data_IF_510482848675
#
_entry.id   IF_510482848675
#
_cell.length_a   1.000
_cell.length_b   1.000
_cell.length_c   1.000
_cell.angle_alpha   90.00
_cell.angle_beta   90.00
_cell.angle_gamma   90.00
#
_symmetry.space_group_name_H-M   'P 1'
#
loop_
_entity.id
_entity.type
_entity.pdbx_description
1 polymer ?
#
# COMPACT_ATOMS: atom_id res chain seq x y z
N UNK A 1 -24.15 -13.21 4.92
CA UNK A 1 -23.72 -13.39 3.06
C UNK A 1 -22.40 -14.54 3.23
N UNK A 2 -22.44 -15.20 1.94
CA UNK A 2 -21.33 -15.91 1.27
C UNK A 2 -20.18 -14.88 0.63
N UNK A 3 -19.28 -14.20 1.35
CA UNK A 3 -18.24 -13.41 0.84
C UNK A 3 -16.96 -14.36 0.51
N UNK A 4 -16.63 -13.72 -0.81
CA UNK A 4 -15.11 -14.30 -1.16
C UNK A 4 -14.32 -13.41 -1.40
N UNK A 5 -13.08 -13.57 -0.25
CA UNK A 5 -12.32 -12.06 -0.42
C UNK A 5 -11.05 -12.52 -1.46
N UNK A 6 -10.38 -12.03 -2.20
CA UNK A 6 -9.71 -12.75 -3.78
C UNK A 6 -8.20 -11.67 -4.00
N UNK A 7 -7.40 -12.14 -3.97
CA UNK A 7 -6.05 -11.39 -4.15
C UNK A 7 -4.92 -12.42 -4.60
N UNK A 8 -3.88 -11.95 -5.57
CA UNK A 8 -2.70 -12.35 -5.81
C UNK A 8 -2.00 -13.24 -5.09
N UNK A 9 -1.56 -12.56 -4.15
CA UNK A 9 -0.90 -13.41 -3.10
C UNK A 9 -1.05 -13.42 -1.51
N UNK A 10 -0.91 -14.47 -1.24
CA UNK A 10 -0.98 -14.53 0.36
C UNK A 10 -0.15 -13.37 1.21
N UNK A 11 0.77 -12.43 1.12
CA UNK A 11 1.06 -11.42 1.84
C UNK A 11 -0.09 -9.89 1.90
N UNK A 12 -0.54 -9.96 0.33
CA UNK A 12 -1.47 -8.83 0.43
C UNK A 12 -3.10 -9.47 1.13
N UNK A 13 -2.91 -10.35 1.00
CA UNK A 13 -3.91 -11.31 2.36
C UNK A 13 -3.92 -10.99 3.34
N UNK A 14 -2.97 -11.26 4.06
CA UNK A 14 -2.18 -10.99 5.51
C UNK A 14 -2.15 -9.52 5.76
N UNK A 15 -1.66 -8.70 5.04
CA UNK A 15 -1.29 -7.17 5.30
C UNK A 15 -2.50 -6.53 5.06
N UNK A 16 -3.29 -6.31 4.26
CA UNK A 16 -4.47 -5.37 3.70
C UNK A 16 -6.12 -5.84 3.60
N UNK A 17 -5.88 -7.18 3.63
CA UNK A 17 -7.36 -7.64 3.18
C UNK A 17 -7.76 -8.54 4.87
N UNK A 18 -7.28 -9.19 5.22
CA UNK A 18 -7.00 -9.86 7.04
C UNK A 18 -8.16 -8.95 7.95
N UNK A 19 -7.74 -7.38 7.94
CA UNK A 19 -8.89 -6.51 8.42
C UNK A 19 -10.10 -6.40 8.10
N UNK A 20 -10.24 -6.47 7.14
CA UNK A 20 -11.63 -6.25 6.69
C UNK A 20 -12.48 -8.23 6.26
N UNK A 21 -11.67 -9.19 6.49
CA UNK A 21 -12.54 -10.23 6.68
C UNK A 21 -12.64 -10.00 8.50
N UNK A 22 -11.56 -10.12 8.77
CA UNK A 22 -11.88 -10.42 10.42
C UNK A 22 -13.65 -9.27 10.74
N UNK A 23 -13.56 -8.53 10.08
CA UNK A 23 -14.64 -6.90 10.56
C UNK A 23 -15.97 -7.78 9.86
N UNK A 24 -15.93 -8.97 8.86
CA UNK A 24 -16.85 -9.68 8.22
C UNK A 24 -17.27 -11.08 8.98
N UNK A 25 -16.58 -11.68 9.41
CA UNK A 25 -16.66 -12.43 10.20
C UNK A 25 -17.32 -11.97 11.61
N UNK A 26 -16.72 -10.93 12.02
CA UNK A 26 -17.33 -10.40 13.12
C UNK A 26 -19.28 -10.23 13.17
N UNK A 27 -19.29 -9.47 11.81
CA UNK A 27 -21.10 -9.30 11.36
C UNK A 27 -21.46 -10.38 11.19
N UNK A 28 -21.01 -11.70 11.04
CA UNK A 28 -21.57 -13.43 10.91
C UNK A 28 -21.80 -13.56 9.88
N UNK A 29 -21.03 -12.99 8.85
CA UNK A 29 -20.71 -13.45 7.32
C UNK A 29 -20.01 -14.70 7.40
N UNK A 30 -20.25 -15.90 6.60
CA UNK A 30 -19.27 -16.66 5.95
C UNK A 30 -18.14 -16.08 5.13
N UNK A 31 -17.06 -16.07 5.22
CA UNK A 31 -15.97 -15.50 4.49
C UNK A 31 -14.58 -17.04 4.20
N UNK A 32 -14.60 -17.06 2.84
CA UNK A 32 -13.61 -17.55 2.74
C UNK A 32 -12.83 -16.27 1.75
N UNK A 33 -11.41 -16.81 2.11
CA UNK A 33 -10.30 -16.08 0.97
C UNK A 33 -9.87 -16.94 0.16
N UNK A 34 -9.13 -16.61 -1.05
CA UNK A 34 -8.24 -17.14 -2.56
C UNK A 34 -7.28 -16.17 -2.84
N UNK A 35 -6.16 -17.02 -2.66
CA UNK A 35 -4.68 -16.46 -3.19
C UNK A 35 -4.27 -17.45 -3.68
N UNK A 36 -2.85 -17.37 -4.28
CA UNK A 36 -1.79 -18.19 -4.84
C UNK A 36 -0.97 -18.69 -3.70
N UNK A 37 -0.28 -19.88 -3.44
CA UNK A 37 0.28 -20.29 -2.75
C UNK A 37 2.01 -19.49 -2.12
N UNK A 38 2.31 -19.26 -0.92
CA UNK A 38 3.04 -18.81 -0.14
C UNK A 38 3.31 -18.62 1.10
N UNK A 39 4.43 -18.35 1.47
CA UNK A 39 4.96 -18.79 3.09
C UNK A 39 3.72 -18.24 4.05
N UNK A 40 3.38 -17.13 3.95
CA UNK A 40 2.28 -16.85 5.06
C UNK A 40 0.83 -17.83 4.74
N UNK A 41 0.80 -18.65 4.06
CA UNK A 41 -0.13 -19.50 4.43
C UNK A 41 -0.65 -20.63 5.71
N UNK A 42 0.49 -20.33 6.01
CA UNK A 42 0.09 -21.80 6.68
C UNK A 42 -0.33 -21.45 9.03
N UNK A 43 0.46 -20.12 8.80
CA UNK A 43 -0.14 -18.77 9.87
C UNK A 43 -1.53 -18.75 9.64
N UNK A 44 -2.04 -18.41 8.59
CA UNK A 44 -3.28 -17.90 8.07
C UNK A 44 -4.39 -19.12 8.60
N UNK A 45 -3.84 -19.78 8.01
CA UNK A 45 -4.63 -21.06 8.10
C UNK A 45 -4.33 -21.96 9.96
N UNK A 46 -3.63 -21.58 10.51
CA UNK A 46 -3.56 -21.76 12.29
C UNK A 46 -4.50 -20.87 12.64
N UNK A 47 -4.27 -19.73 12.50
CA UNK A 47 -5.25 -18.67 13.25
C UNK A 47 -6.68 -19.35 12.42
N UNK A 48 -7.26 -19.93 11.85
CA UNK A 48 -8.67 -20.65 11.88
C UNK A 48 -9.31 -19.76 10.14
N UNK A 49 -8.59 -18.98 9.52
CA UNK A 49 -8.86 -18.46 8.25
C UNK A 49 -8.89 -19.64 7.38
N UNK A 50 -10.54 -19.51 6.41
CA UNK A 50 -10.86 -20.20 5.53
C UNK A 50 -10.19 -20.01 4.29
N UNK A 51 -9.01 -20.37 3.77
CA UNK A 51 -8.14 -20.23 2.46
C UNK A 51 -7.94 -21.19 1.15
N UNK A 52 -8.37 -21.02 0.07
CA UNK A 52 -8.86 -21.60 -1.16
C UNK A 52 -7.30 -21.30 -1.64
N UNK A 53 -6.52 -22.31 -1.93
CA UNK A 53 -5.47 -22.16 -2.84
C UNK A 53 -5.66 -22.48 -4.35
N UNK A 54 -5.31 -21.57 -5.28
CA UNK A 54 -5.56 -21.15 -6.37
C UNK A 54 -4.51 -20.17 -6.87
N UNK A 55 -3.57 -21.05 -7.91
CA UNK A 55 -2.73 -20.54 -9.08
C UNK A 55 -2.90 -19.36 -9.89
N UNK A 56 -2.68 -18.27 -9.25
CA UNK A 56 -2.64 -16.09 -10.16
C UNK A 56 -1.81 -16.23 -10.31
N UNK A 57 -1.05 -16.50 -11.33
CA UNK A 57 0.23 -15.54 -12.01
C UNK A 57 0.15 -13.99 -11.84
N UNK A 58 0.98 -13.61 -11.80
CA UNK A 58 1.68 -12.40 -11.81
C UNK A 58 2.05 -11.66 -13.14
N UNK A 59 2.45 -12.62 -14.37
CA UNK A 59 2.67 -12.74 -15.08
C UNK A 59 1.26 -12.53 -16.26
N UNK A 60 1.31 -12.19 -16.89
CA UNK A 60 0.24 -12.16 -18.39
C UNK A 60 0.19 -13.50 -18.70
N UNK A 61 0.19 -14.86 -18.46
CA UNK A 61 0.58 -16.07 -19.64
C UNK A 61 -0.88 -16.37 -20.10
N UNK A 62 -1.37 -16.01 -21.30
CA UNK A 62 -2.90 -16.25 -22.08
C UNK A 62 -2.96 -17.99 -21.18
N UNK A 63 -2.20 -19.28 -21.42
CA UNK A 63 -2.62 -20.30 -21.20
C UNK A 63 -2.93 -20.68 -19.63
N UNK A 64 -2.10 -19.99 -18.93
CA UNK A 64 -1.69 -19.99 -17.45
C UNK A 64 -3.66 -19.19 -16.69
N UNK A 65 -3.58 -17.98 -17.45
CA UNK A 65 -4.67 -16.90 -17.13
C UNK A 65 -6.20 -18.11 -17.53
N UNK A 66 -6.06 -18.54 -18.55
CA UNK A 66 -7.49 -19.53 -18.82
C UNK A 66 -7.72 -20.30 -18.05
N UNK A 67 -6.78 -21.23 -17.11
CA UNK A 67 -6.75 -22.35 -16.20
C UNK A 67 -7.29 -21.41 -15.21
N UNK A 68 -6.35 -20.25 -14.28
CA UNK A 68 -7.02 -20.04 -13.45
C UNK A 68 -8.66 -19.78 -13.52
N UNK A 69 -8.80 -18.74 -14.48
CA UNK A 69 -10.24 -18.48 -15.07
C UNK A 69 -10.94 -19.61 -14.67
N UNK A 70 -10.95 -20.93 -15.41
CA UNK A 70 -11.76 -22.10 -15.04
C UNK A 70 -11.79 -22.46 -13.78
N UNK A 71 -10.47 -22.51 -12.92
CA UNK A 71 -10.67 -22.69 -11.40
C UNK A 71 -11.45 -22.46 -10.31
N UNK A 72 -11.15 -20.72 -10.64
CA UNK A 72 -12.02 -19.87 -9.98
C UNK A 72 -13.30 -20.19 -10.53
N UNK A 73 -14.06 -20.23 -11.81
CA UNK A 73 -15.21 -20.82 -12.21
C UNK A 73 -16.30 -21.61 -11.22
N UNK A 74 -15.41 -22.97 -11.17
CA UNK A 74 -15.71 -24.23 -10.99
C UNK A 74 -15.74 -23.89 -9.07
N UNK A 75 -14.83 -23.50 -8.74
CA UNK A 75 -14.80 -22.44 -7.02
C UNK A 75 -16.53 -22.06 -6.71
N UNK A 76 -16.43 -20.75 -7.87
CA UNK A 76 -17.64 -20.06 -7.70
C UNK A 76 -18.56 -20.42 -7.91
N UNK A 77 -18.75 -21.64 -8.91
CA UNK A 77 -19.93 -22.05 -9.04
C UNK A 77 -20.41 -23.32 -8.04
N UNK A 78 -19.16 -24.02 -7.34
CA UNK A 78 -19.37 -24.92 -5.97
C UNK A 78 -19.55 -24.24 -4.81
N UNK A 79 -19.15 -23.42 -4.25
CA UNK A 79 -19.07 -22.25 -3.24
C UNK A 79 -20.54 -21.52 -2.88
N UNK A 80 -20.82 -20.68 -4.32
CA UNK A 80 -22.36 -19.98 -4.48
C UNK A 80 -22.28 -18.87 -3.58
N UNK A 81 -20.99 -18.21 -3.86
CA UNK A 81 -21.25 -16.68 -2.88
C UNK A 81 -21.80 -16.04 -3.49
N UNK A 82 -22.46 -15.02 -2.19
CA UNK A 82 -23.83 -13.77 -2.51
C UNK A 82 -22.16 -12.40 -3.17
N UNK A 83 -21.10 -12.75 -2.95
CA UNK A 83 -20.31 -11.63 -3.05
C UNK A 83 -18.94 -11.92 -3.69
N UNK A 84 -18.36 -11.47 -4.71
CA UNK A 84 -16.80 -11.99 -4.70
C UNK A 84 -16.23 -10.72 -5.08
N UNK A 85 -15.61 -10.07 -3.82
CA UNK A 85 -14.44 -8.99 -3.80
C UNK A 85 -13.16 -9.09 -4.30
N UNK A 86 -13.00 -8.76 -4.97
CA UNK A 86 -11.03 -8.59 -5.82
C UNK A 86 -10.36 -7.71 -6.04
N UNK A 87 -8.99 -8.10 -5.63
CA UNK A 87 -8.31 -6.96 -4.96
C UNK A 87 -7.04 -7.12 -6.03
N UNK A 88 -6.22 -6.49 -6.71
CA UNK A 88 -4.56 -6.41 -7.29
C UNK A 88 -5.89 -6.63 -8.82
N UNK A 89 -4.53 -6.16 -9.68
CA UNK A 89 -4.96 -5.71 -10.71
C UNK A 89 -5.25 -6.99 -11.89
N UNK A 90 -4.21 -7.90 -11.49
CA UNK A 90 -4.28 -9.63 -12.41
C UNK A 90 -5.05 -10.21 -11.78
N UNK A 91 -5.31 -10.43 -10.61
CA UNK A 91 -6.22 -11.41 -10.11
C UNK A 91 -7.36 -10.90 -9.89
N UNK A 92 -7.17 -9.70 -10.02
CA UNK A 92 -9.07 -8.98 -10.07
C UNK A 92 -9.77 -9.46 -11.80
N UNK A 93 -8.78 -8.99 -12.72
CA UNK A 93 -8.97 -9.52 -14.27
C UNK A 93 -9.56 -10.49 -14.04
N UNK A 94 -8.88 -11.89 -14.06
CA UNK A 94 -9.16 -12.69 -13.94
C UNK A 94 -10.41 -13.36 -13.47
N UNK A 95 -10.77 -12.75 -12.22
CA UNK A 95 -11.74 -13.44 -11.05
C UNK A 95 -12.28 -12.82 -11.30
N UNK A 96 -12.93 -11.41 -11.95
CA UNK A 96 -14.11 -10.66 -12.44
C UNK A 96 -14.73 -11.53 -13.85
N UNK A 97 -13.94 -12.08 -14.74
CA UNK A 97 -14.36 -12.69 -15.44
C UNK A 97 -15.06 -14.05 -15.34
N UNK A 98 -14.59 -14.81 -14.19
CA UNK A 98 -14.48 -15.98 -13.40
C UNK A 98 -16.16 -15.97 -12.94
N UNK A 99 -16.55 -14.92 -12.27
CA UNK A 99 -17.62 -14.58 -11.23
C UNK A 99 -18.93 -14.16 -12.06
N UNK A 100 -18.63 -13.73 -13.67
CA UNK A 100 -19.72 -13.47 -14.61
C UNK A 100 -20.01 -14.74 -14.87
N UNK A 101 -19.38 -15.58 -15.51
CA UNK A 101 -19.74 -16.97 -15.82
C UNK A 101 -20.27 -18.11 -14.51
N UNK A 102 -20.06 -17.86 -13.59
CA UNK A 102 -20.26 -18.09 -12.21
C UNK A 102 -21.74 -17.75 -11.74
N UNK A 103 -22.05 -16.29 -12.09
CA UNK A 103 -23.27 -15.73 -12.15
C UNK A 103 -23.79 -15.15 -10.71
N UNK A 104 -21.98 -14.48 -10.17
CA UNK A 104 -22.21 -13.91 -8.89
C UNK A 104 -23.28 -13.34 -8.70
N UNK A 105 -24.03 -12.75 -7.77
CA UNK A 105 -24.52 -11.77 -7.50
C UNK A 105 -24.07 -10.31 -7.57
N UNK A 106 -22.63 -10.45 -6.84
CA UNK A 106 -22.36 -8.99 -6.50
C UNK A 106 -20.89 -9.10 -6.98
N UNK A 107 -20.11 -8.54 -7.73
CA UNK A 107 -18.71 -8.45 -8.00
C UNK A 107 -18.14 -6.88 -7.77
N UNK A 108 -17.80 -7.00 -6.47
CA UNK A 108 -16.95 -5.86 -5.95
C UNK A 108 -15.36 -5.92 -6.85
N UNK A 109 -14.69 -4.62 -7.44
CA UNK A 109 -13.50 -4.81 -7.52
C UNK A 109 -12.77 -3.29 -6.46
N UNK A 110 -11.76 -3.73 -5.87
CA UNK A 110 -10.89 -2.46 -4.77
C UNK A 110 -9.37 -2.56 -5.67
N UNK A 111 -8.86 -1.29 -6.72
CA UNK A 111 -8.09 -0.58 -7.33
C UNK A 111 -7.44 -0.04 -5.98
N UNK A 112 -6.25 -0.78 -5.50
CA UNK A 112 -5.13 -0.86 -4.79
C UNK A 112 -4.33 0.92 -5.38
N UNK A 113 -4.94 1.44 -6.28
CA UNK A 113 -3.73 2.01 -7.41
C UNK A 113 -3.87 1.27 -8.93
N UNK A 114 -4.59 2.29 -9.99
CA UNK A 114 -4.45 1.66 -10.93
C UNK A 114 -3.10 1.48 -11.71
N UNK A 115 -2.82 0.74 -12.60
CA UNK A 115 -1.15 0.26 -13.19
C UNK A 115 -0.99 1.35 -13.89
N UNK A 116 -2.41 2.13 -14.84
CA UNK A 116 -1.59 2.90 -15.95
C UNK A 116 -1.17 4.52 -14.39
N UNK A 117 -0.32 5.47 -15.15
CA UNK A 117 -0.32 6.50 -14.46
C UNK A 117 0.71 7.88 -15.43
N UNK A 118 0.71 9.03 -15.07
CA UNK A 118 0.49 9.94 -15.94
C UNK A 118 2.15 9.92 -16.79
N UNK A 119 2.84 9.29 -16.34
CA UNK A 119 4.64 9.37 -16.57
C UNK A 119 4.63 8.09 -17.68
N UNK A 120 3.37 7.76 -17.89
CA UNK A 120 3.47 5.99 -18.53
C UNK A 120 3.38 6.62 -19.92
N UNK A 121 4.36 5.88 -21.39
CA UNK A 121 4.04 5.55 -22.67
C UNK A 121 2.95 5.63 -22.95
N UNK A 122 2.24 7.03 -23.61
CA UNK A 122 0.18 6.92 -24.24
C UNK A 122 0.06 5.84 -24.86
N UNK A 123 0.71 4.80 -25.28
CA UNK A 123 0.31 3.40 -26.27
C UNK A 123 -0.03 2.66 -24.66
N UNK A 124 0.71 2.30 -23.88
CA UNK A 124 1.17 1.31 -22.79
C UNK A 124 -0.14 1.90 -21.73
N UNK A 125 -0.33 3.47 -21.61
CA UNK A 125 -1.29 3.91 -20.94
C UNK A 125 -2.42 3.33 -21.38
N UNK A 126 -2.84 3.64 -22.72
CA UNK A 126 -4.15 3.37 -23.24
C UNK A 126 -4.81 2.05 -22.93
N UNK A 127 -3.79 0.98 -23.55
CA UNK A 127 -3.82 -0.43 -23.28
C UNK A 127 -4.87 -0.71 -21.78
N UNK A 128 -3.88 -0.24 -20.95
CA UNK A 128 -4.45 -0.87 -19.48
C UNK A 128 -5.83 0.13 -19.30
N UNK A 129 -5.90 1.57 -19.89
CA UNK A 129 -7.34 2.19 -19.52
C UNK A 129 -8.31 1.12 -20.18
N UNK A 130 -7.91 0.77 -21.51
CA UNK A 130 -9.01 -0.02 -22.60
C UNK A 130 -9.44 -1.32 -21.54
N UNK A 131 -8.40 -2.24 -20.70
CA UNK A 131 -8.33 -3.20 -20.58
C UNK A 131 -9.31 -3.31 -19.14
N UNK A 132 -9.23 -2.21 -18.13
CA UNK A 132 -9.83 -1.80 -17.14
C UNK A 132 -11.75 -1.84 -17.78
N UNK A 133 -11.84 -0.73 -18.93
CA UNK A 133 -12.75 -0.36 -19.71
C UNK A 133 -13.83 -1.37 -20.10
N UNK A 134 -13.06 -2.38 -20.70
CA UNK A 134 -13.84 -3.83 -21.00
C UNK A 134 -13.86 -4.33 -19.93
N UNK A 135 -13.77 -4.46 -18.53
CA UNK A 135 -13.78 -5.60 -17.66
C UNK A 135 -15.45 -4.61 -16.65
N UNK A 136 -15.59 -3.66 -17.73
CA UNK A 136 -16.72 -2.51 -16.76
C UNK A 136 -17.92 -3.48 -16.53
N UNK A 137 -18.63 -4.30 -17.89
CA UNK A 137 -19.88 -5.16 -17.54
C UNK A 137 -19.56 -6.11 -16.62
N UNK A 138 -18.33 -6.64 -16.12
CA UNK A 138 -18.34 -7.55 -15.39
C UNK A 138 -18.24 -6.89 -13.68
N UNK A 139 -17.97 -5.81 -13.40
CA UNK A 139 -17.83 -5.45 -11.95
C UNK A 139 -19.26 -4.95 -11.73
N UNK A 140 -19.68 -5.20 -10.74
CA UNK A 140 -21.03 -4.27 -10.24
C UNK A 140 -20.56 -2.31 -9.14
N UNK A 141 -19.17 -2.83 -8.44
CA UNK A 141 -18.63 -1.89 -7.52
C UNK A 141 -17.25 -1.78 -7.67
N UNK A 142 -16.81 -0.26 -8.13
CA UNK A 142 -15.38 -0.38 -8.11
C UNK A 142 -15.23 0.73 -6.69
N UNK A 143 -14.35 0.18 -6.01
CA UNK A 143 -13.38 0.66 -5.02
C UNK A 143 -12.44 1.20 -5.16
N UNK A 144 -12.31 2.81 -4.78
CA UNK A 144 -10.66 3.21 -4.78
C UNK A 144 -10.06 3.61 -3.68
N UNK A 145 -8.67 3.68 -3.38
CA UNK A 145 -7.87 4.09 -2.35
C UNK A 145 -7.98 5.63 -1.87
N UNK A 146 -7.91 6.23 -3.65
CA UNK A 146 -7.17 7.15 -3.60
C UNK A 146 -8.67 7.91 -3.96
N UNK A 147 -9.12 9.35 -4.07
CA UNK A 147 -9.92 9.93 -4.36
C UNK A 147 -9.35 10.40 -5.79
N UNK A 148 -8.37 10.30 -6.41
CA UNK A 148 -7.92 11.03 -7.50
C UNK A 148 -8.03 9.71 -8.77
N UNK A 149 -7.86 8.33 -8.00
CA UNK A 149 -8.41 6.99 -8.41
C UNK A 149 -10.00 7.46 -8.62
N UNK A 150 -10.30 7.67 -8.02
CA UNK A 150 -12.13 7.62 -8.34
C UNK A 150 -12.05 8.52 -9.04
N UNK A 151 -12.16 9.91 -9.03
CA UNK A 151 -12.20 10.81 -9.90
C UNK A 151 -11.22 10.53 -12.09
N UNK A 152 -10.58 9.74 -11.61
CA UNK A 152 -9.98 9.45 -12.91
C UNK A 152 -10.50 7.98 -13.40
N UNK A 153 -11.14 7.13 -12.92
CA UNK A 153 -11.73 5.81 -12.93
C UNK A 153 -13.51 6.51 -13.81
N UNK A 154 -14.28 8.31 -13.15
CA UNK A 154 -14.77 8.45 -13.81
C UNK A 154 -14.82 8.62 -15.09
N UNK A 155 -13.73 9.79 -15.33
CA UNK A 155 -13.51 10.67 -16.34
C UNK A 155 -12.57 9.88 -17.66
N UNK A 156 -12.27 8.80 -17.47
CA UNK A 156 -11.61 7.86 -17.94
C UNK A 156 -13.42 6.71 -18.81
N UNK A 157 -14.27 7.34 -18.07
CA UNK A 157 -15.49 5.89 -18.19
C UNK A 157 -14.82 4.50 -17.94
N UNK A 158 -13.66 4.11 -17.23
CA UNK A 158 -13.68 2.54 -16.32
C UNK A 158 -14.82 2.33 -16.05
N UNK A 159 -15.97 3.20 -15.41
CA UNK A 159 -17.01 2.64 -14.49
C UNK A 159 -18.11 3.84 -14.32
N UNK A 160 -19.36 3.55 -13.91
CA UNK A 160 -20.19 4.59 -13.72
C UNK A 160 -20.14 4.98 -12.94
N UNK A 161 -20.09 6.65 -12.82
CA UNK A 161 -19.82 7.47 -11.47
C UNK A 161 -20.84 6.50 -10.07
N UNK A 162 -21.72 6.79 -10.42
CA UNK A 162 -22.96 5.71 -9.40
C UNK A 162 -22.11 4.81 -8.49
N UNK A 163 -21.25 3.68 -9.11
CA UNK A 163 -20.69 2.93 -8.53
C UNK A 163 -19.34 2.63 -8.21
N UNK A 164 -18.65 4.11 -8.59
CA UNK A 164 -17.31 4.11 -7.96
C UNK A 164 -17.52 5.10 -6.56
N UNK A 165 -16.53 4.38 -5.34
CA UNK A 165 -16.22 4.62 -4.23
C UNK A 165 -15.15 4.59 -3.84
N UNK A 166 -15.02 6.27 -3.36
CA UNK A 166 -13.36 6.31 -3.06
C UNK A 166 -13.42 5.78 -0.82
N UNK A 167 -12.66 4.63 -0.31
CA UNK A 167 -13.09 3.98 0.60
C UNK A 167 -11.53 4.49 1.56
N UNK A 168 -10.53 5.03 0.95
CA UNK A 168 -9.31 5.07 1.58
C UNK A 168 -8.20 4.08 1.83
N UNK A 169 -7.66 4.00 2.35
CA UNK A 169 -6.47 3.04 2.73
C UNK A 169 -6.01 3.36 4.37
N UNK A 170 -7.02 2.20 5.19
CA UNK A 170 -6.85 1.97 6.33
C UNK A 170 -5.50 1.87 7.08
N UNK A 171 -5.47 2.00 8.41
CA UNK A 171 -4.19 1.57 9.23
C UNK A 171 -4.78 1.50 10.85
N UNK A 172 -4.25 0.53 11.24
CA UNK A 172 -4.98 0.15 12.94
C UNK A 172 -4.24 1.25 13.92
N UNK A 173 -5.41 2.28 14.21
CA UNK A 173 -4.81 3.13 15.26
C UNK A 173 -4.34 3.23 16.84
N UNK A 174 -4.84 1.45 16.87
CA UNK A 174 -4.07 1.06 17.90
C UNK A 174 -2.79 0.06 18.07
N UNK A 175 -2.55 -0.20 17.19
CA UNK A 175 -1.35 -0.57 17.05
C UNK A 175 -0.09 0.33 16.62
N UNK A 176 -0.42 1.32 15.67
CA UNK A 176 0.50 2.11 15.31
C UNK A 176 -0.01 3.79 16.35
N UNK A 177 0.75 3.67 17.55
CA UNK A 177 0.10 4.51 18.60
C UNK A 177 1.31 5.20 19.00
N UNK A 178 2.17 6.07 19.05
CA UNK A 178 3.37 7.08 19.29
C UNK A 178 3.02 6.89 21.33
N UNK A 179 2.12 6.86 21.85
CA UNK A 179 1.91 6.62 23.70
C UNK A 179 2.25 5.54 24.36
N UNK A 180 2.71 4.62 23.23
CA UNK A 180 3.29 2.90 23.40
C UNK A 180 4.66 3.35 23.00
N UNK A 181 5.22 2.55 24.52
CA UNK A 181 6.88 2.72 24.13
C UNK A 181 6.71 1.06 23.90
N UNK A 182 7.95 1.23 22.65
CA UNK A 182 8.51 0.00 21.68
C UNK A 182 10.01 -0.06 22.16
N UNK A 183 10.46 -0.93 22.06
CA UNK A 183 12.28 -1.64 22.60
C UNK A 183 12.25 -2.28 21.35
N UNK A 184 13.30 -1.34 20.82
CA UNK A 184 14.39 -1.56 19.42
C UNK A 184 15.65 -1.20 19.78
N UNK A 185 15.87 -2.01 21.22
CA UNK A 185 17.51 -1.89 21.56
C UNK A 185 18.61 -2.40 20.29
N UNK A 186 17.83 -3.69 19.64
CA UNK A 186 18.93 -4.24 18.20
C UNK A 186 19.36 -3.04 17.24
N UNK A 187 18.91 -1.77 17.11
CA UNK A 187 19.14 -0.75 16.04
C UNK A 187 20.68 -0.12 16.48
N UNK A 188 20.82 -0.06 17.70
CA UNK A 188 21.94 0.50 18.53
C UNK A 188 21.93 1.50 17.97
N UNK A 189 20.45 2.37 17.42
CA UNK A 189 20.87 3.72 17.51
C UNK A 189 21.30 4.74 18.60
N UNK A 190 21.77 5.79 18.79
CA UNK A 190 22.51 6.64 19.46
C UNK A 190 21.24 7.63 19.92
N UNK A 191 21.47 7.62 21.39
CA UNK A 191 20.55 8.83 22.01
C UNK A 191 20.86 10.13 21.23
N UNK A 192 20.13 11.20 21.23
CA UNK A 192 20.03 12.57 20.73
C UNK A 192 20.67 13.14 19.42
N UNK A 193 20.22 12.42 18.56
CA UNK A 193 20.12 12.17 17.29
C UNK A 193 18.92 12.16 16.55
N UNK A 194 19.41 12.55 15.11
CA UNK A 194 17.88 12.75 14.08
C UNK A 194 18.11 11.52 13.31
N UNK A 195 16.81 10.96 13.37
CA UNK A 195 16.70 9.82 12.21
C UNK A 195 15.89 9.99 11.13
N UNK A 196 16.31 9.75 10.01
CA UNK A 196 15.68 9.99 8.91
C UNK A 196 15.39 8.21 8.34
N UNK A 197 14.00 8.22 8.14
CA UNK A 197 13.74 6.51 8.29
C UNK A 197 13.33 6.18 6.78
N UNK A 198 12.93 5.26 6.08
CA UNK A 198 12.59 4.80 5.08
C UNK A 198 12.20 3.56 5.37
N UNK A 199 10.40 3.46 4.81
CA UNK A 199 9.92 2.03 5.12
C UNK A 199 9.23 1.15 3.44
N UNK A 200 9.91 0.50 3.20
CA UNK A 200 9.52 -0.10 1.17
C UNK A 200 10.11 -1.25 1.04
N UNK A 201 9.83 -1.47 -0.17
CA UNK A 201 10.43 -2.70 -0.95
C UNK A 201 11.65 -1.82 -0.96
N UNK A 202 12.84 -2.94 -1.51
CA UNK A 202 14.18 -2.08 -1.81
C UNK A 202 14.42 -2.29 -3.16
N UNK A 203 13.36 -1.60 -4.08
CA UNK A 203 13.36 -1.40 -5.75
C UNK A 203 13.25 -0.52 -5.97
N UNK A 204 13.54 0.28 -7.29
CA UNK A 204 14.28 1.89 -7.59
C UNK A 204 13.05 2.06 -7.45
N UNK A 205 11.38 1.90 -8.35
CA UNK A 205 10.71 2.75 -8.06
C UNK A 205 9.92 3.47 -6.64
N UNK A 206 10.56 3.14 -5.88
CA UNK A 206 10.30 3.42 -4.32
C UNK A 206 11.22 4.93 -3.58
N UNK A 207 12.64 5.14 -4.86
CA UNK A 207 12.81 6.10 -4.71
C UNK A 207 14.10 5.91 -3.99
N UNK A 208 14.81 4.53 -3.52
CA UNK A 208 15.81 4.27 -2.71
C UNK A 208 16.99 4.94 -2.81
N UNK A 209 17.76 5.10 -4.43
CA UNK A 209 18.38 5.64 -5.06
C UNK A 209 18.33 7.22 -4.41
N UNK A 210 17.19 7.63 -4.65
CA UNK A 210 17.07 9.32 -4.37
C UNK A 210 17.31 9.46 -2.64
N UNK A 211 17.19 8.51 -1.88
CA UNK A 211 16.57 8.41 -0.69
C UNK A 211 18.41 8.75 -0.05
N UNK A 212 18.96 7.35 -0.81
CA UNK A 212 20.92 7.45 -0.37
C UNK A 212 21.35 8.44 -0.81
N UNK A 213 20.92 8.94 -2.26
CA UNK A 213 22.03 10.12 -2.27
C UNK A 213 21.67 11.68 -1.57
N UNK A 214 20.25 11.96 -1.16
CA UNK A 214 20.15 12.80 -0.32
C UNK A 214 20.35 13.09 1.35
N UNK A 215 20.39 11.61 1.69
CA UNK A 215 21.27 11.31 3.06
C UNK A 215 23.13 11.31 3.09
N UNK A 216 23.56 10.65 1.86
CA UNK A 216 24.87 11.12 1.59
C UNK A 216 25.64 13.02 1.57
N UNK A 217 24.41 13.60 0.99
CA UNK A 217 24.52 15.27 0.95
C UNK A 217 24.27 15.66 2.60
N UNK A 218 23.48 15.25 3.21
CA UNK A 218 23.03 15.47 4.62
C UNK A 218 24.19 15.11 5.32
N UNK A 219 24.70 14.12 5.11
CA UNK A 219 25.88 13.42 6.09
C UNK A 219 27.04 14.33 6.01
N UNK A 220 27.31 15.50 5.04
CA UNK A 220 28.63 16.19 4.85
C UNK A 220 28.72 17.13 5.75
N UNK A 221 26.98 17.65 6.07
CA UNK A 221 27.09 18.70 7.09
C UNK A 221 26.65 18.63 8.59
N UNK A 222 25.79 17.25 8.72
CA UNK A 222 25.13 16.91 10.02
C UNK A 222 26.16 15.72 10.06
N UNK A 223 26.73 15.41 10.97
CA UNK A 223 27.41 14.42 11.91
C UNK A 223 26.71 13.63 13.03
N UNK A 224 25.40 14.26 13.38
CA UNK A 224 24.19 13.92 14.43
C UNK A 224 23.04 13.29 13.41
N UNK A 225 23.18 13.42 12.05
CA UNK A 225 21.86 12.51 11.28
C UNK A 225 22.14 10.84 10.90
N UNK A 226 21.36 10.33 11.17
CA UNK A 226 21.55 8.83 11.05
C UNK A 226 19.85 8.72 10.16
N UNK A 227 20.60 7.69 9.21
CA UNK A 227 19.54 6.89 8.38
C UNK A 227 19.15 5.41 8.05
N UNK A 228 17.43 5.64 8.79
CA UNK A 228 17.39 4.18 8.75
C UNK A 228 16.18 3.34 7.39
N UNK A 229 16.53 2.19 6.90
CA UNK A 229 16.09 1.93 5.59
C UNK A 229 15.71 0.34 6.26
N UNK A 230 14.55 0.55 6.23
CA UNK A 230 13.45 -0.61 6.39
C UNK A 230 12.75 -1.77 5.29
N UNK A 231 13.35 -2.44 5.35
CA UNK A 231 12.25 -3.58 4.18
C UNK A 231 13.04 -4.27 3.67
N UNK A 232 12.98 -5.12 2.55
CA UNK A 232 13.42 -6.35 1.67
C UNK A 232 13.17 -6.10 -0.06
N UNK A 233 13.41 -7.51 -0.58
CA UNK A 233 12.88 -7.37 -1.98
C UNK A 233 12.38 -8.96 -2.08
N UNK A 234 11.25 -8.67 -2.72
CA UNK A 234 10.90 -9.55 -3.12
C UNK A 234 11.35 -10.62 -4.00
N UNK A 235 11.54 -11.81 -3.90
CA UNK A 235 12.09 -12.84 -4.98
C UNK A 235 12.23 -12.28 -6.40
N UNK A 236 10.74 -11.90 -7.02
CA UNK A 236 10.35 -11.20 -7.99
C UNK A 236 11.00 -9.94 -8.53
N UNK A 237 11.66 -9.25 -7.44
CA UNK A 237 12.26 -8.06 -7.71
C UNK A 237 13.65 -8.08 -8.15
N UNK A 238 13.99 -7.93 -9.63
CA UNK A 238 15.50 -8.04 -10.46
C UNK A 238 16.00 -6.73 -10.63
N UNK A 239 15.73 -6.18 -9.62
CA UNK A 239 16.77 -4.79 -9.59
C UNK A 239 17.80 -5.28 -9.15
N UNK A 240 19.05 -4.40 -9.64
CA UNK A 240 20.42 -4.56 -9.18
C UNK A 240 21.09 -2.78 -9.13
N UNK A 241 20.44 -2.07 -9.92
CA UNK A 241 20.66 -0.88 -9.55
C UNK A 241 20.62 -0.12 -8.28
N UNK A 242 19.57 -0.89 -7.15
CA UNK A 242 19.77 -0.43 -5.75
C UNK A 242 20.61 -0.77 -5.05
N UNK A 243 21.11 -2.60 -5.22
CA UNK A 243 22.03 -2.92 -4.46
C UNK A 243 23.71 -2.00 -4.76
N UNK A 244 24.07 -1.62 -5.87
CA UNK A 244 25.23 -0.75 -5.91
C UNK A 244 25.02 0.50 -5.16
N UNK A 245 23.36 0.96 -5.12
CA UNK A 245 23.56 2.22 -4.62
C UNK A 245 23.57 2.15 -3.02
N UNK A 246 23.14 1.35 -2.40
CA UNK A 246 23.00 0.68 -0.99
C UNK A 246 24.62 0.27 -0.82
N UNK A 247 25.32 -0.41 -1.36
CA UNK A 247 27.15 -0.57 -1.06
C UNK A 247 27.60 0.60 -1.56
N UNK A 248 27.71 1.85 -2.23
CA UNK A 248 27.88 2.96 -2.28
C UNK A 248 27.90 3.83 -1.05
N UNK A 249 26.77 4.12 -0.41
CA UNK A 249 25.67 4.33 0.70
C UNK A 249 26.47 4.00 1.84
N UNK A 250 26.94 2.21 1.85
CA UNK A 250 27.48 1.90 3.71
C UNK A 250 28.68 2.84 3.39
N UNK A 251 29.30 2.83 2.43
CA UNK A 251 30.63 3.08 2.47
C UNK A 251 30.91 4.73 2.34
N UNK A 252 30.15 5.42 2.22
CA UNK A 252 30.11 7.07 2.27
C UNK A 252 29.06 7.39 3.87
N UNK A 253 28.35 6.33 4.11
CA UNK A 253 27.72 7.18 5.71
C UNK A 253 28.16 5.99 7.07
N UNK A 254 29.00 5.07 6.95
CA UNK A 254 29.40 4.26 7.67
C UNK A 254 28.10 3.35 8.50
N UNK A 255 28.54 3.82 10.03
CA UNK A 255 27.65 3.72 11.14
C UNK A 255 26.29 4.57 11.14
N UNK A 256 26.09 5.40 10.22
CA UNK A 256 25.35 6.38 10.00
C UNK A 256 24.03 5.86 9.38
N UNK A 257 24.11 4.66 8.38
CA UNK A 257 23.23 4.07 7.62
C UNK A 257 22.94 2.28 8.66
N UNK A 258 21.85 2.55 8.58
CA UNK A 258 21.02 1.14 9.18
C UNK A 258 20.35 0.73 8.46
N UNK A 259 21.01 -0.91 7.77
CA UNK A 259 19.69 -1.55 7.31
C UNK A 259 19.01 -2.69 8.08
N UNK A 260 17.87 -2.63 8.35
CA UNK A 260 17.24 -3.11 9.54
C UNK A 260 16.47 -4.08 9.01
N UNK A 261 16.71 -4.68 7.51
CA UNK A 261 15.81 -5.82 6.56
C UNK A 261 14.67 -5.76 6.48
N UNK A 262 13.92 -6.97 6.30
CA UNK A 262 12.18 -6.77 6.35
C UNK A 262 11.70 -7.10 8.06
N UNK A 263 10.90 -6.47 8.49
CA UNK A 263 10.41 -6.12 9.92
C UNK A 263 9.14 -6.77 10.34
N UNK A 264 8.53 -6.68 11.48
CA UNK A 264 6.98 -6.89 11.57
C UNK A 264 6.68 -6.25 12.31
N UNK A 265 7.84 -5.44 13.43
CA UNK A 265 7.60 -4.29 14.74
C UNK A 265 7.90 -3.23 13.88
N UNK A 266 7.20 -2.37 12.89
CA UNK A 266 7.12 -1.58 12.52
C UNK A 266 6.76 -0.30 12.78
N UNK A 267 6.13 -0.75 13.79
CA UNK A 267 5.35 0.63 14.89
C UNK A 267 6.73 1.10 15.49
N UNK A 268 7.73 0.09 16.26
CA UNK A 268 8.44 0.47 17.19
C UNK A 268 9.56 1.21 15.75
N UNK A 269 10.18 0.78 15.07
CA UNK A 269 10.77 1.28 13.85
C UNK A 269 10.38 2.96 13.45
N UNK A 270 9.40 2.70 13.18
CA UNK A 270 8.94 4.24 13.13
C UNK A 270 9.17 5.28 14.58
N UNK A 271 8.39 4.76 15.52
CA UNK A 271 8.88 5.44 17.17
C UNK A 271 10.29 5.71 16.75
N UNK A 272 11.21 5.48 16.24
CA UNK A 272 12.37 5.61 16.79
C UNK A 272 12.87 6.41 15.60
N UNK A 273 12.25 6.79 14.70
CA UNK A 273 12.28 8.13 13.64
C UNK A 273 11.98 9.53 14.38
N UNK A 274 12.73 10.25 13.42
CA UNK A 274 12.16 11.62 13.61
C UNK A 274 12.13 12.29 12.56
N UNK A 275 12.33 11.33 11.38
CA UNK A 275 11.44 11.61 10.30
C UNK A 275 10.85 10.66 9.17
N UNK A 276 9.96 11.03 8.19
CA UNK A 276 9.88 9.64 7.17
C UNK A 276 9.84 10.14 6.10
N UNK A 277 10.62 9.62 5.17
CA UNK A 277 10.88 9.49 3.46
C UNK A 277 10.44 8.66 3.04
N UNK A 278 9.66 9.14 1.98
CA UNK A 278 9.53 8.05 0.50
C UNK A 278 9.08 8.94 -0.63
N UNK A 279 10.57 9.09 -1.37
CA UNK A 279 10.45 9.42 -2.85
C UNK A 279 10.27 8.65 -3.88
N UNK A 280 9.38 7.57 -3.67
CA UNK A 280 8.70 6.74 -4.68
C UNK A 280 8.26 7.36 -6.25
N UNK A 281 8.34 6.91 -6.81
CA UNK A 281 8.18 7.38 -8.53
C UNK A 281 7.15 7.25 -8.62
N UNK A 282 5.98 6.22 -7.92
CA UNK A 282 4.54 5.43 -8.06
C UNK A 282 4.48 4.98 -7.05
N UNK A 283 2.95 5.70 -6.23
CA UNK A 283 2.04 5.08 -5.51
C UNK A 283 0.45 4.64 -6.13
N UNK A 284 -0.38 4.04 -5.43
CA UNK A 284 -1.63 4.05 -5.52
C UNK A 284 -1.97 4.78 -4.46
N UNK A 285 -2.13 4.70 -3.09
CA UNK A 285 -2.11 5.15 -1.66
C UNK A 285 -1.01 4.06 -1.05
N UNK A 286 0.09 5.19 -0.77
CA UNK A 286 1.24 4.27 0.21
C UNK A 286 0.66 4.28 2.22
N UNK A 287 0.46 2.82 2.35
CA UNK A 287 0.41 2.79 3.69
C UNK A 287 1.12 3.10 4.62
N UNK A 288 2.54 3.38 3.99
CA UNK A 288 3.66 3.64 4.94
C UNK A 288 3.97 4.65 5.42
N UNK A 289 3.35 5.84 4.52
CA UNK A 289 3.00 7.71 5.35
C UNK A 289 2.05 7.35 6.12
N UNK A 290 0.77 6.30 5.93
CA UNK A 290 -0.45 7.00 6.64
C UNK A 290 0.58 6.31 8.16
N UNK A 291 1.04 5.44 8.02
CA UNK A 291 1.58 4.40 9.25
C UNK A 291 2.72 5.46 9.95
N UNK A 292 3.17 6.31 9.18
CA UNK A 292 4.39 7.22 10.09
C UNK A 292 3.91 8.73 10.17
N UNK A 293 2.41 9.28 9.49
CA UNK A 293 1.86 10.04 10.23
C UNK A 293 1.08 9.56 11.31
N UNK A 294 0.37 8.50 11.74
CA UNK A 294 0.11 7.73 12.61
C UNK A 294 0.87 8.11 13.86
N UNK A 295 2.40 7.86 13.59
CA UNK A 295 3.12 7.74 14.91
C UNK A 295 4.20 9.25 14.97
N UNK A 296 2.92 10.09 14.78
CA UNK A 296 3.69 11.52 14.40
C UNK A 296 5.10 12.14 13.80
N UNK A 297 5.15 11.49 13.07
CA UNK A 297 6.55 11.73 11.87
C UNK A 297 5.89 12.83 10.61
N UNK A 298 6.47 13.50 10.74
CA UNK A 298 6.72 15.09 9.29
C UNK A 298 7.34 13.87 7.89
N UNK A 299 6.52 13.76 6.88
CA UNK A 299 6.66 12.68 5.96
C UNK A 299 7.72 13.89 4.69
N UNK A 300 8.65 13.39 4.66
CA UNK A 300 9.01 13.91 3.04
C UNK A 300 8.72 12.91 1.85
N UNK A 301 7.55 13.52 0.41
CA UNK A 301 7.04 11.97 -0.10
C UNK A 301 7.37 12.89 -1.32
N UNK A 302 7.47 12.49 -2.69
CA UNK A 302 6.90 12.71 -3.66
C UNK A 302 5.58 13.23 -3.98
N UNK A 303 5.77 14.09 -4.73
CA UNK A 303 4.43 15.14 -5.42
C UNK A 303 4.07 13.71 -6.88
N UNK A 304 3.07 12.73 -6.25
CA UNK A 304 2.42 11.78 -6.70
C UNK A 304 1.28 11.25 -6.48
N UNK A 305 0.42 10.51 -7.42
CA UNK A 305 -0.64 10.29 -6.48
C UNK A 305 -1.13 9.24 -5.65
N UNK A 306 -1.82 9.48 -4.53
CA UNK A 306 -1.42 8.72 -3.29
C UNK A 306 -1.21 9.59 -2.32
N UNK A 307 0.38 9.95 -2.50
CA UNK A 307 1.07 10.75 -1.65
C UNK A 307 0.73 12.09 -1.18
N UNK A 308 0.65 12.87 -2.60
CA UNK A 308 -0.17 14.08 -2.10
C UNK A 308 -1.79 14.41 -1.97
N UNK A 309 -2.32 13.43 -1.84
CA UNK A 309 -3.59 13.04 -1.13
C UNK A 309 -3.53 13.27 0.44
N UNK A 310 -2.69 12.73 0.68
CA UNK A 310 -1.88 12.12 2.43
C UNK A 310 -1.61 12.92 3.21
N UNK A 311 0.00 13.91 2.28
CA UNK A 311 0.52 14.73 2.59
C UNK A 311 0.06 16.33 1.92
N UNK A 312 0.16 16.63 3.40
CA UNK A 312 -0.35 18.22 2.76
C UNK A 312 0.74 19.39 3.57
N UNK A 313 1.06 20.28 2.06
CA UNK A 313 2.40 21.05 1.86
C UNK A 313 2.78 21.45 3.11
N UNK A 314 3.46 21.80 4.17
CA UNK A 314 3.70 22.70 5.10
C UNK A 314 3.05 22.36 6.18
N UNK A 315 2.28 21.66 6.14
CA UNK A 315 1.19 21.28 6.72
C UNK A 315 1.06 19.73 7.34
N UNK A 316 1.29 18.77 7.28
CA UNK A 316 1.41 17.25 7.62
C UNK A 316 3.03 16.90 6.70
N UNK A 317 3.59 17.67 6.29
CA UNK A 317 4.62 17.31 5.56
C UNK A 317 5.19 18.19 4.22
N UNK A 318 6.21 17.80 3.58
CA UNK A 318 6.41 18.01 2.09
C UNK A 318 6.53 17.59 1.15
N UNK A 319 6.34 18.35 -0.35
CA UNK A 319 6.22 16.81 -1.05
C UNK A 319 7.13 17.73 -2.33
N UNK A 320 8.10 16.83 -3.21
CA UNK A 320 9.20 17.26 -3.68
C UNK A 320 8.93 16.73 -5.35
N UNK A 321 9.65 17.03 -6.28
CA UNK A 321 9.38 16.18 -7.18
C UNK A 321 10.03 15.20 -7.79
N UNK A 322 9.30 14.26 -8.38
CA UNK A 322 10.05 12.47 -8.64
C UNK A 322 11.89 13.03 -9.22
N UNK A 323 12.38 11.61 -8.47
CA UNK A 323 13.52 12.15 -9.19
C UNK A 323 14.48 13.27 -8.95
N UNK A 324 14.54 13.98 -7.72
CA UNK A 324 15.12 15.43 -7.36
C UNK A 324 15.31 15.64 -6.20
N UNK A 325 16.72 14.56 -6.29
CA UNK A 325 17.42 14.41 -5.22
C UNK A 325 17.99 15.64 -4.00
N UNK A 326 18.00 16.75 -4.94
CA UNK A 326 18.53 18.34 -4.46
C UNK A 326 17.28 18.42 -3.48
N UNK A 327 15.67 18.89 -4.48
CA UNK A 327 14.43 19.39 -3.19
C UNK A 327 14.55 17.92 -2.27
N UNK A 328 14.58 17.05 -2.34
CA UNK A 328 14.40 16.30 -1.14
C UNK A 328 15.42 16.20 -0.16
N UNK A 329 16.58 16.67 -0.58
CA UNK A 329 17.89 17.75 0.54
C UNK A 329 17.33 18.67 1.05
N UNK A 330 16.66 19.54 0.48
CA UNK A 330 16.38 20.77 0.78
C UNK A 330 15.06 20.81 2.27
N UNK A 331 14.53 19.58 1.62
CA UNK A 331 12.99 19.56 2.57
C UNK A 331 13.60 18.82 3.58
N UNK A 332 14.33 17.58 3.59
CA UNK A 332 15.38 16.83 4.94
C UNK A 332 15.68 17.80 5.42
N UNK A 333 16.88 18.51 5.21
CA UNK A 333 17.94 20.14 6.01
C UNK A 333 16.67 20.91 6.63
N UNK A 334 15.75 21.05 5.69
CA UNK A 334 14.84 21.64 6.60
C UNK A 334 14.15 21.30 8.01
N UNK A 335 13.51 19.99 7.67
CA UNK A 335 13.45 19.62 8.88
C UNK A 335 13.81 19.17 10.16
N UNK A 336 15.59 18.88 10.01
CA UNK A 336 16.73 19.14 10.49
C UNK A 336 16.99 19.77 11.92
N UNK A 337 17.01 20.76 10.72
CA UNK A 337 17.37 22.05 11.54
C UNK A 337 16.27 22.98 12.12
N UNK A 338 14.77 22.26 12.37
CA UNK A 338 13.96 22.90 12.91
C UNK A 338 13.18 22.04 13.73
N UNK A 339 13.26 21.25 14.80
CA UNK A 339 12.61 20.22 15.57
C UNK A 339 11.40 20.97 15.89
N UNK A 340 10.87 22.15 16.25
CA UNK A 340 9.73 22.52 16.48
C UNK A 340 8.48 22.64 15.75
N UNK A 341 9.35 22.65 14.07
CA UNK A 341 8.30 22.41 13.18
C UNK A 341 7.74 20.79 12.89
N UNK A 342 9.08 20.20 13.02
CA UNK A 342 8.97 18.74 13.04
C UNK A 342 7.73 18.29 13.97
N UNK A 343 7.59 18.57 15.07
CA UNK A 343 6.72 18.07 16.09
C UNK A 343 5.61 18.63 15.63
N UNK A 344 5.36 19.74 14.87
CA UNK A 344 3.81 20.64 14.96
C UNK A 344 3.38 19.88 13.62
N UNK A 345 4.50 19.82 13.03
CA UNK A 345 3.84 18.91 11.26
C UNK A 345 3.13 17.46 11.78
N UNK A 346 4.18 16.87 12.54
CA UNK A 346 4.10 15.44 12.81
C UNK A 346 2.82 15.01 13.38
N UNK A 347 2.63 16.08 14.60
CA UNK A 347 1.03 15.72 15.30
C UNK A 347 -0.16 16.46 14.41
N UNK A 348 -0.08 17.26 13.59
CA UNK A 348 -1.04 17.78 12.44
C UNK A 348 -1.13 16.13 11.27
N UNK A 349 0.03 15.53 11.33
CA UNK A 349 -0.13 14.82 10.72
C UNK A 349 -0.82 13.55 11.11
N UNK A 350 -0.84 13.26 12.33
CA UNK A 350 -1.49 12.63 13.31
C UNK A 350 -3.02 12.76 13.09
N UNK A 351 -3.36 14.11 13.29
CA UNK A 351 -5.00 14.29 13.43
C UNK A 351 -5.43 14.25 11.95
N UNK A 352 -5.21 14.68 11.07
CA UNK A 352 -5.62 14.17 9.98
C UNK A 352 -5.66 12.85 9.21
N UNK A 353 -4.22 11.89 9.75
CA UNK A 353 -4.92 10.28 9.77
C UNK A 353 -5.33 9.66 10.36
N UNK A 354 -5.42 9.99 11.80
CA UNK A 354 -6.75 9.35 12.34
C UNK A 354 -7.98 9.86 11.86
N UNK A 355 -8.71 10.96 11.55
CA UNK A 355 -9.89 11.42 11.09
C UNK A 355 -10.32 10.69 9.93
N UNK A 356 -9.35 10.46 8.52
CA UNK A 356 -9.07 9.71 7.21
C UNK A 356 -9.24 8.47 7.15
N UNK A 357 -8.07 7.63 7.97
CA UNK A 357 -7.20 6.67 7.74
C UNK A 357 -7.46 5.55 8.74
N UNK A 358 -8.29 5.72 9.73
CA UNK A 358 -8.10 4.89 10.53
C UNK A 358 -8.97 3.55 9.68
N UNK A 359 -8.48 2.34 10.36
CA UNK A 359 -8.47 0.99 9.57
C UNK A 359 -9.85 0.85 9.79
N UNK A 360 -10.67 0.99 11.11
CA UNK A 360 -12.39 0.98 11.38
C UNK A 360 -13.16 1.11 10.40
N UNK A 361 -13.00 3.10 10.22
CA UNK A 361 -13.69 3.58 9.24
C UNK A 361 -13.16 3.67 7.96
N UNK A 362 -12.12 2.91 6.88
CA UNK A 362 -11.86 2.84 6.39
C UNK A 362 -12.84 1.64 6.58
N UNK A 363 -13.00 0.26 6.93
CA UNK A 363 -13.47 -0.69 6.75
C UNK A 363 -15.12 -0.47 6.78
N UNK A 364 -15.61 0.02 7.81
CA UNK A 364 -17.08 0.31 7.85
C UNK A 364 -17.55 1.02 6.76
N UNK A 365 -16.95 1.94 6.12
CA UNK A 365 -17.12 2.53 4.92
C UNK A 365 -17.95 1.26 3.48
N UNK A 366 -16.66 0.39 3.78
CA UNK A 366 -16.61 -0.54 2.67
C UNK A 366 -18.07 -1.72 2.78
N UNK A 367 -18.23 -1.97 3.75
CA UNK A 367 -19.14 -2.68 4.58
C UNK A 367 -20.54 -2.10 4.45
N UNK A 368 -21.07 -0.96 5.17
CA UNK A 368 -21.92 -0.35 4.62
C UNK A 368 -22.12 0.04 3.09
N UNK A 369 -20.99 0.06 1.88
CA UNK A 369 -21.70 0.27 0.85
C UNK A 369 -21.91 -1.31 0.07
N UNK A 370 -21.49 -2.39 0.43
CA UNK A 370 -21.39 -3.60 0.31
C UNK A 370 -22.89 -4.09 0.29
N UNK A 371 -23.34 -3.58 1.79
CA UNK A 371 -24.72 -4.02 2.07
C UNK A 371 -26.15 -3.42 1.74
N UNK A 372 -25.90 -2.29 1.45
CA UNK A 372 -26.39 -1.49 0.45
C UNK A 372 -26.94 -2.44 -0.74
N UNK A 373 -25.87 -2.81 -1.68
CA UNK A 373 -26.21 -3.62 -2.81
C UNK A 373 -26.59 -4.66 -3.16
N UNK A 374 -26.53 -5.46 -1.75
CA UNK A 374 -27.18 -7.37 -1.65
C UNK A 374 -28.23 -7.27 -0.78
N UNK A 375 -28.95 -5.79 -0.37
CA UNK A 375 -30.36 -5.86 0.41
C UNK A 375 -30.99 -5.37 -0.62
N UNK A 376 -30.97 -5.05 -1.84
CA UNK A 376 -31.57 -4.00 -2.67
C UNK A 376 -31.94 -4.91 -4.35
N UNK A 377 -31.41 -5.99 -4.21
CA UNK A 377 -31.71 -7.26 -5.27
C UNK A 377 -32.23 -8.03 -4.51
#
# INVERSE_FOLDING_TARGET
MKICQLCAVDFTLKRLIIPLVDAQLNQGHFVKSVCSFGGHLDDLKRKGYKIEVIPIERNLSPVKGLVSIWRLFLFFRRESFDVVHVHTPVAAFLARIAAFFARVPLVVYTAHGFYFHDEMPALKRLIFISAEIAMRPLTDLLFTQSQEDAVNAASLKIMNKKRIFYIGNGVDTKRFNPAVKYNIEDLNLPKDKVVIGMVSRLVQEKGIVEFLDAAKKLALDYSHVYFLLVGSRLPSDYDSSVDSAIQDAETVLGNRLILAGEREDIPGLLASMDIFCLPSWREGMPRSIIEAMMMELPVVATNIRGSREEVVEGETGFLVPVKNVNRLHEKLEYLVNNPEIRKRIGRSGRSRAMRLYDEDVVINRQLEIISKYTIND
#
